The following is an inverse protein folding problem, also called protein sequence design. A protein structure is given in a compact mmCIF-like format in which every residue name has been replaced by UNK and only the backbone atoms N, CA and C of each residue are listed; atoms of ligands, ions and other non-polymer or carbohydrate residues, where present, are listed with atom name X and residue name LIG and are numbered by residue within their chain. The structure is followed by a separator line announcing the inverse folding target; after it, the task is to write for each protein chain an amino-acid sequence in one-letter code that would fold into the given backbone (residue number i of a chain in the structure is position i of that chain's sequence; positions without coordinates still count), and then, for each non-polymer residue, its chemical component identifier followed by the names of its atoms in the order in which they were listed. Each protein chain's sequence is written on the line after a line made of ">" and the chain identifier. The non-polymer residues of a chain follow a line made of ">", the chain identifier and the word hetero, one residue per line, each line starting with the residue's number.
data_IF_165538836410
#
_entry.id   IF_165538836410
#
_cell.length_a   1.000
_cell.length_b   1.000
_cell.length_c   1.000
_cell.angle_alpha   90.00
_cell.angle_beta   90.00
_cell.angle_gamma   90.00
#
_symmetry.space_group_name_H-M   'P 1'
#
loop_
_entity.id
_entity.type
_entity.pdbx_description
1 polymer ?
#
# COMPACT_ATOMS: atom_id res chain seq x y z
N UNK A 1 -16.07 -8.29 -34.19
CA UNK A 1 -15.67 -8.80 -32.75
C UNK A 1 -16.26 -7.69 -32.33
N UNK A 2 -17.06 -7.63 -30.93
CA UNK A 2 -18.08 -6.87 -30.63
C UNK A 2 -17.03 -6.47 -29.40
N UNK A 3 -16.72 -5.05 -29.61
CA UNK A 3 -15.97 -4.47 -28.27
C UNK A 3 -16.83 -4.45 -26.99
N UNK A 4 -16.19 -5.41 -26.06
CA UNK A 4 -16.46 -5.07 -25.09
C UNK A 4 -16.18 -3.99 -24.09
N UNK A 5 -17.28 -2.96 -24.16
CA UNK A 5 -16.62 -1.27 -23.29
C UNK A 5 -16.21 -1.83 -21.86
N UNK A 6 -14.99 -1.22 -21.97
CA UNK A 6 -14.36 -1.79 -20.74
C UNK A 6 -15.71 -0.81 -19.47
N UNK A 7 -16.02 -1.88 -18.49
CA UNK A 7 -16.83 -0.70 -16.95
C UNK A 7 -16.27 -1.44 -16.39
N UNK A 8 -15.56 0.20 -15.34
CA UNK A 8 -14.68 0.53 -14.53
C UNK A 8 -15.20 -0.29 -13.29
N UNK A 9 -14.85 -0.73 -12.13
CA UNK A 9 -14.76 -1.27 -11.08
C UNK A 9 -15.69 0.21 -9.73
N UNK A 10 -14.82 0.99 -10.42
CA UNK A 10 -15.91 2.47 -9.83
C UNK A 10 -16.58 3.47 -10.86
N UNK A 11 -17.42 3.53 -10.99
CA UNK A 11 -17.80 4.42 -12.09
C UNK A 11 -17.08 5.88 -12.36
N UNK A 12 -16.69 6.67 -12.81
CA UNK A 12 -16.58 7.86 -13.14
C UNK A 12 -17.40 8.94 -12.23
N UNK A 13 -18.62 8.90 -12.08
CA UNK A 13 -19.39 9.57 -11.45
C UNK A 13 -19.93 9.31 -10.05
N UNK A 14 -19.17 8.26 -9.55
CA UNK A 14 -19.36 7.99 -8.10
C UNK A 14 -18.53 8.26 -7.38
N UNK A 15 -19.12 9.49 -6.49
CA UNK A 15 -17.91 10.05 -5.32
C UNK A 15 -17.44 9.27 -4.76
N UNK A 16 -16.63 8.59 -4.57
CA UNK A 16 -15.54 7.80 -3.59
C UNK A 16 -14.44 8.80 -2.62
N UNK A 17 -14.80 8.82 -1.54
CA UNK A 17 -12.91 9.14 -0.72
C UNK A 17 -12.22 8.58 -1.37
N UNK A 18 -11.32 8.91 -2.08
CA UNK A 18 -9.65 7.98 -2.72
C UNK A 18 -8.55 8.30 -1.56
N UNK A 19 -8.28 9.85 -1.60
CA UNK A 19 -7.28 10.14 -0.67
C UNK A 19 -7.69 10.96 0.24
N UNK A 20 -7.63 10.27 1.84
CA UNK A 20 -7.45 10.75 3.17
C UNK A 20 -6.31 10.81 3.63
N UNK A 21 -6.51 11.33 5.01
CA UNK A 21 -5.02 11.82 6.05
C UNK A 21 -5.11 10.85 6.49
N UNK A 22 -6.26 10.02 6.73
CA UNK A 22 -6.14 8.98 7.54
C UNK A 22 -5.25 7.94 6.82
N UNK A 23 -5.52 7.36 5.19
CA UNK A 23 -5.15 6.84 4.68
C UNK A 23 -3.22 6.81 4.45
N UNK A 24 -2.96 8.20 4.41
CA UNK A 24 -1.97 8.37 4.36
C UNK A 24 -0.82 7.77 5.41
N UNK A 25 -1.53 8.51 6.80
CA UNK A 25 -0.95 8.28 7.97
C UNK A 25 -0.59 7.15 8.30
N UNK A 26 -1.44 5.85 8.04
CA UNK A 26 -1.79 4.32 8.09
C UNK A 26 -0.66 3.81 6.85
N UNK A 27 -0.42 4.38 6.02
CA UNK A 27 0.05 4.07 5.06
C UNK A 27 1.68 4.34 5.83
N UNK A 28 2.14 5.83 5.71
CA UNK A 28 3.20 5.82 6.44
C UNK A 28 3.46 5.62 7.52
N UNK A 29 2.98 4.87 8.74
CA UNK A 29 3.34 4.09 9.72
C UNK A 29 3.61 2.78 8.90
N UNK A 30 2.76 2.12 8.11
CA UNK A 30 3.27 0.58 7.51
C UNK A 30 4.74 0.79 6.62
N UNK A 31 4.68 2.14 6.36
CA UNK A 31 5.72 2.27 5.17
C UNK A 31 7.36 1.98 6.35
N UNK A 32 6.98 2.76 7.16
CA UNK A 32 7.97 3.26 8.16
C UNK A 32 8.87 1.79 9.23
N UNK A 33 7.39 0.96 9.48
CA UNK A 33 7.45 -0.26 10.66
C UNK A 33 8.77 -1.19 8.85
N UNK A 34 7.92 -1.46 7.85
CA UNK A 34 8.16 -2.24 6.94
C UNK A 34 9.47 -1.98 6.62
N UNK A 35 9.49 -0.53 5.56
CA UNK A 35 10.65 0.02 5.12
C UNK A 35 12.08 -0.37 6.27
N UNK A 36 12.44 -0.09 7.40
CA UNK A 36 13.11 -0.54 8.53
C UNK A 36 13.30 -1.84 8.77
N UNK A 37 12.03 -2.88 8.51
CA UNK A 37 12.13 -3.83 8.55
C UNK A 37 12.85 -4.57 7.39
N UNK A 38 12.80 -3.99 6.06
CA UNK A 38 13.57 -3.99 4.97
C UNK A 38 14.97 -3.95 4.54
N UNK A 39 14.96 -2.97 5.59
CA UNK A 39 16.51 -2.75 5.53
C UNK A 39 17.64 -3.17 6.52
N UNK A 40 16.77 -3.49 7.76
CA UNK A 40 17.41 -4.87 8.67
C UNK A 40 17.37 -6.39 7.81
N UNK A 41 16.64 -6.69 7.52
CA UNK A 41 16.78 -7.99 6.54
C UNK A 41 17.93 -7.89 5.58
N UNK A 42 17.83 -6.68 4.66
CA UNK A 42 18.34 -6.96 3.75
C UNK A 42 20.43 -6.45 4.48
N UNK A 43 20.04 -5.60 5.07
CA UNK A 43 21.90 -5.80 5.56
C UNK A 43 22.32 -7.47 6.35
N UNK A 44 21.39 -7.72 6.96
CA UNK A 44 21.85 -8.58 8.15
C UNK A 44 21.40 -10.04 7.29
N UNK A 45 20.54 -10.64 6.21
CA UNK A 45 20.38 -11.78 5.64
C UNK A 45 20.54 -11.71 4.51
N UNK A 46 20.74 -10.54 3.83
CA UNK A 46 21.03 -10.65 2.44
C UNK A 46 19.50 -10.56 1.50
N UNK A 47 18.76 -10.70 2.17
CA UNK A 47 17.38 -10.79 1.09
C UNK A 47 16.31 -9.75 1.93
N UNK A 48 15.69 -9.23 0.38
CA UNK A 48 14.51 -8.19 0.76
C UNK A 48 12.81 -9.39 0.53
N UNK A 49 12.39 -8.97 1.78
CA UNK A 49 11.47 -9.64 1.62
C UNK A 49 9.82 -8.16 1.26
N UNK A 50 9.49 -8.83 0.40
CA UNK A 50 8.25 -7.93 -0.09
C UNK A 50 7.11 -7.66 0.20
N UNK A 51 7.63 -6.39 1.36
CA UNK A 51 6.08 -5.76 2.68
C UNK A 51 4.91 -5.51 1.92
N UNK A 52 4.90 -5.05 0.32
CA UNK A 52 3.55 -4.79 -0.04
C UNK A 52 2.31 -6.04 0.27
N UNK A 53 2.82 -6.52 -0.05
CA UNK A 53 1.62 -8.34 0.36
C UNK A 53 0.88 -8.18 2.18
N UNK A 54 1.83 -8.49 2.31
CA UNK A 54 1.43 -7.75 4.22
C UNK A 54 0.76 -6.85 4.56
N UNK A 55 1.91 -5.65 3.80
CA UNK A 55 0.64 -4.46 3.56
C UNK A 55 -0.70 -4.17 3.17
N UNK A 56 -0.72 -4.88 2.27
CA UNK A 56 -2.26 -4.85 1.66
C UNK A 56 -3.48 -5.89 2.52
N UNK A 57 -2.80 -7.12 2.76
CA UNK A 57 -3.45 -7.71 3.46
C UNK A 57 -3.57 -7.08 4.92
N UNK A 58 -2.89 -6.15 5.49
CA UNK A 58 -3.09 -5.36 7.18
C UNK A 58 -4.29 -3.70 6.35
N UNK A 59 -3.93 -3.50 5.26
CA UNK A 59 -4.74 -2.47 4.82
C UNK A 59 -6.34 -2.76 4.69
N UNK A 60 -6.35 -3.76 4.36
CA UNK A 60 -7.64 -4.58 3.93
C UNK A 60 -9.02 -5.06 5.18
N UNK A 61 -7.94 -5.68 5.80
CA UNK A 61 -8.37 -6.50 7.18
C UNK A 61 -8.88 -5.10 7.87
N UNK A 62 -7.90 -3.90 8.24
CA UNK A 62 -8.17 -2.72 9.32
C UNK A 62 -9.34 -2.08 8.31
N UNK A 63 -9.22 -1.83 7.30
CA UNK A 63 -10.53 -1.35 6.56
C UNK A 63 -11.75 -1.91 6.55
N UNK A 64 -11.92 -3.01 7.18
CA UNK A 64 -12.91 -4.16 7.02
C UNK A 64 -13.46 -3.95 8.31
N UNK A 65 -12.81 -3.95 9.79
CA UNK A 65 -12.63 -4.11 10.77
C UNK A 65 -13.14 -2.88 11.74
N UNK A 66 -12.45 -2.23 11.42
CA UNK A 66 -12.32 -0.39 12.17
C UNK A 66 -12.42 0.77 11.08
N UNK A 67 -11.83 0.93 10.48
CA UNK A 67 -11.82 2.04 9.11
C UNK A 67 -13.15 2.82 8.23
N UNK A 68 -13.78 1.70 8.30
CA UNK A 68 -14.45 1.61 6.97
C UNK A 68 -14.11 2.46 5.45
N UNK A 69 -12.86 2.49 5.12
CA UNK A 69 -12.07 2.83 3.99
C UNK A 69 -12.83 2.23 2.93
N UNK A 70 -12.74 3.12 1.92
CA UNK A 70 -13.01 2.70 0.45
C UNK A 70 -11.76 1.87 0.42
N UNK A 71 -12.23 1.06 -1.12
CA UNK A 71 -11.03 0.57 -1.70
C UNK A 71 -9.93 1.18 -1.94
N UNK A 72 -10.20 2.56 -2.47
CA UNK A 72 -9.11 3.11 -3.21
C UNK A 72 -8.68 3.62 -1.94
N UNK A 73 -8.80 4.06 -0.87
CA UNK A 73 -8.59 4.53 -0.04
C UNK A 73 -7.23 3.00 0.26
N UNK A 74 -7.27 1.99 0.39
CA UNK A 74 -7.06 0.94 0.56
C UNK A 74 -5.54 0.97 -0.20
N UNK A 75 -6.12 1.64 -1.27
CA UNK A 75 -4.83 1.19 -2.57
C UNK A 75 -3.98 2.08 -2.28
N UNK A 76 -4.38 3.54 -2.05
CA UNK A 76 -3.16 4.93 -1.13
C UNK A 76 -2.01 4.40 -0.13
N UNK A 77 -3.08 3.43 0.54
CA UNK A 77 -2.42 3.16 2.02
C UNK A 77 -1.42 2.17 1.50
N UNK A 78 -1.51 0.84 0.70
CA UNK A 78 -0.74 0.22 0.34
C UNK A 78 0.57 0.96 -0.74
N UNK A 79 -0.02 1.57 -1.16
CA UNK A 79 1.19 2.43 -2.50
C UNK A 79 2.22 3.37 -1.77
N UNK A 80 1.56 3.93 -0.38
CA UNK A 80 2.77 4.81 0.54
C UNK A 80 3.10 3.80 1.52
N UNK A 81 2.63 2.62 1.89
CA UNK A 81 3.16 1.98 2.54
C UNK A 81 4.44 1.16 1.64
N UNK A 82 3.89 0.61 0.54
CA UNK A 82 5.35 0.20 -0.26
C UNK A 82 6.47 0.97 -0.76
N UNK A 83 6.34 2.42 -0.97
CA UNK A 83 7.12 3.11 -1.32
C UNK A 83 8.07 3.43 -0.73
N UNK A 84 8.01 3.12 0.79
CA UNK A 84 9.32 2.73 1.75
C UNK A 84 9.84 1.81 1.39
N UNK A 85 9.54 0.64 0.80
CA UNK A 85 10.30 -0.27 0.31
C UNK A 85 11.58 0.31 -0.76
N UNK A 86 11.08 1.07 -1.46
CA UNK A 86 12.03 1.72 -3.00
C UNK A 86 13.51 2.47 -1.88
N UNK A 87 12.63 3.71 -0.75
CA UNK A 87 13.88 4.18 -0.11
C UNK A 87 14.63 3.65 0.60
N UNK A 88 14.21 2.10 1.06
CA UNK A 88 15.40 0.79 1.81
C UNK A 88 16.41 0.27 1.15
N UNK A 89 15.71 0.10 -0.33
CA UNK A 89 16.48 -0.39 -1.49
C UNK A 89 17.67 0.45 -1.84
N UNK A 90 17.39 1.71 -2.05
CA UNK A 90 18.31 3.03 -2.19
C UNK A 90 19.46 3.27 -0.76
N UNK A 91 18.82 2.92 0.11
CA UNK A 91 19.38 2.85 1.34
C UNK A 91 20.29 1.42 1.37
N UNK A 92 20.35 0.46 0.92
CA UNK A 92 21.01 -1.07 1.07
C UNK A 92 22.10 -1.26 0.08
N UNK A 93 21.50 -1.01 -0.82
CA UNK A 93 22.53 -1.15 -2.35
C UNK A 93 23.10 -0.11 -2.66
N UNK A 94 23.38 1.17 -1.50
CA UNK A 94 24.26 2.21 -2.57
C UNK A 94 25.01 2.24 -1.61
#
# INVERSE_FOLDING_TARGET
>A
MSEKTFQPFVHPDTKMAELTIKSIFVGAIFGIIFGAATVYLALKAGLTVSASIPIAVMAITLSRLFLKTTILENNIIQTTGSAGESIAAGVVFT
#
